data_IF_187091526273
#
_entry.id   IF_187091526273
#
_cell.length_a   1.000
_cell.length_b   1.000
_cell.length_c   1.000
_cell.angle_alpha   90.00
_cell.angle_beta   90.00
_cell.angle_gamma   90.00
#
_symmetry.space_group_name_H-M   'P 1'
#
loop_
_entity.id
_entity.type
_entity.pdbx_description
1 polymer ?
#
# COMPACT_ATOMS: atom_id res chain seq x y z
N UNK A 1 7.54 11.84 0.59
CA UNK A 1 5.96 11.09 1.21
C UNK A 1 4.89 11.73 0.06
N UNK A 2 5.32 12.80 0.27
CA UNK A 2 3.78 13.57 -0.22
C UNK A 2 3.40 13.49 -1.65
N UNK A 3 4.84 13.70 -2.13
CA UNK A 3 5.22 13.16 -3.87
C UNK A 3 4.59 11.51 -4.29
N UNK A 4 5.46 11.06 -3.46
CA UNK A 4 4.92 10.02 -3.70
C UNK A 4 3.71 8.88 -3.40
N UNK A 5 2.65 10.10 -2.55
CA UNK A 5 0.95 10.15 -2.74
C UNK A 5 0.55 10.52 -3.93
N UNK A 6 1.01 11.39 -4.60
CA UNK A 6 0.21 12.37 -5.29
C UNK A 6 0.98 11.68 -6.78
N UNK A 7 1.93 11.62 -7.12
CA UNK A 7 2.31 11.21 -8.34
C UNK A 7 3.80 9.90 -8.19
N UNK A 8 3.06 8.79 -8.03
CA UNK A 8 3.44 7.68 -8.01
C UNK A 8 4.41 7.19 -9.27
N UNK A 9 3.79 7.34 -10.43
CA UNK A 9 4.52 6.92 -11.59
C UNK A 9 4.32 7.79 -12.32
N UNK A 10 5.21 9.46 -12.03
CA UNK A 10 5.56 10.16 -13.10
C UNK A 10 7.04 10.02 -12.91
N UNK A 11 7.59 9.74 -14.26
CA UNK A 11 9.13 9.61 -14.59
C UNK A 11 9.24 8.72 -15.86
N UNK A 12 10.67 7.99 -16.08
CA UNK A 12 11.71 7.50 -17.06
C UNK A 12 11.34 5.97 -17.03
N UNK A 13 11.46 5.42 -18.27
CA UNK A 13 11.79 4.05 -17.79
C UNK A 13 13.74 4.16 -18.59
N UNK A 14 14.59 3.36 -17.50
CA UNK A 14 15.76 3.02 -18.41
C UNK A 14 15.94 1.78 -18.28
N UNK A 15 16.22 1.01 -19.75
CA UNK A 15 16.50 -0.43 -20.20
C UNK A 15 15.56 -1.13 -18.63
N UNK A 16 14.13 -1.22 -19.27
CA UNK A 16 12.57 -1.32 -18.77
C UNK A 16 12.83 -0.98 -17.39
N UNK A 17 13.68 -0.78 -16.88
CA UNK A 17 13.74 -0.01 -15.32
C UNK A 17 12.80 1.17 -14.96
N UNK A 18 11.58 1.33 -14.66
CA UNK A 18 11.05 2.66 -13.73
C UNK A 18 11.53 3.35 -13.29
N UNK A 19 12.15 4.49 -13.17
CA UNK A 19 13.15 5.77 -12.56
C UNK A 19 11.71 6.68 -12.33
N UNK A 20 10.97 6.56 -10.81
CA UNK A 20 10.28 7.47 -10.80
C UNK A 20 10.77 8.78 -10.16
N UNK A 21 9.94 10.24 -10.19
CA UNK A 21 10.33 11.38 -9.39
C UNK A 21 10.74 11.02 -8.12
N UNK A 22 9.37 10.59 -7.59
CA UNK A 22 9.06 10.02 -6.15
C UNK A 22 10.44 9.51 -5.20
N UNK A 23 10.52 8.56 -6.17
CA UNK A 23 12.06 7.74 -5.34
C UNK A 23 13.17 8.43 -5.93
N UNK A 24 13.39 9.19 -7.29
CA UNK A 24 14.02 10.11 -7.46
C UNK A 24 14.74 11.12 -5.88
N UNK A 25 13.55 11.84 -5.83
CA UNK A 25 13.50 12.83 -4.69
C UNK A 25 14.09 12.24 -3.50
N UNK A 26 13.26 10.76 -3.16
CA UNK A 26 13.95 10.48 -1.75
C UNK A 26 14.83 9.80 -1.92
N UNK A 27 15.65 9.18 -2.55
CA UNK A 27 17.21 8.47 -2.80
C UNK A 27 18.00 10.40 -2.68
N UNK A 28 17.66 11.83 -3.62
CA UNK A 28 18.73 12.31 -3.87
C UNK A 28 18.50 13.39 -2.02
N UNK A 29 16.88 13.17 -1.08
CA UNK A 29 16.96 13.95 -0.11
C UNK A 29 18.06 13.12 1.13
N UNK A 30 17.76 11.36 0.56
CA UNK A 30 18.47 10.52 1.62
C UNK A 30 19.78 10.67 1.43
N UNK A 31 20.53 10.72 0.49
CA UNK A 31 21.97 10.61 -0.06
C UNK A 31 22.60 12.09 0.67
N UNK A 32 21.67 13.70 0.72
CA UNK A 32 21.93 14.69 1.02
C UNK A 32 22.06 14.51 2.44
N UNK A 33 21.57 13.92 3.34
CA UNK A 33 21.25 13.82 4.67
C UNK A 33 21.97 12.84 5.36
N UNK A 34 22.99 12.31 4.90
CA UNK A 34 23.74 11.16 4.73
C UNK A 34 25.16 11.62 5.08
N UNK A 35 25.60 13.57 4.51
CA UNK A 35 26.76 14.06 4.65
C UNK A 35 26.33 15.04 6.46
N UNK A 36 25.24 14.58 7.46
CA UNK A 36 25.54 15.62 8.24
C UNK A 36 26.22 15.19 9.73
N UNK A 37 26.84 16.29 10.45
CA UNK A 37 27.67 15.75 11.85
C UNK A 37 27.31 14.77 12.18
N UNK A 38 25.93 14.71 12.64
CA UNK A 38 25.36 14.27 14.33
C UNK A 38 24.70 13.44 13.49
N UNK A 39 24.55 11.90 13.75
CA UNK A 39 22.99 11.26 13.57
C UNK A 39 22.52 10.49 14.62
N UNK A 40 21.15 11.23 14.93
CA UNK A 40 20.15 10.42 16.27
C UNK A 40 19.32 9.18 15.16
N UNK A 41 19.30 8.27 15.63
CA UNK A 41 18.76 7.14 15.47
C UNK A 41 18.12 6.18 16.85
N UNK A 42 16.73 6.24 16.45
CA UNK A 42 15.97 5.93 17.45
C UNK A 42 16.18 4.41 17.81
N UNK A 43 16.05 4.03 18.82
CA UNK A 43 15.97 2.54 19.46
C UNK A 43 15.15 1.74 18.44
N UNK A 44 14.10 2.16 18.64
CA UNK A 44 12.69 1.12 18.32
C UNK A 44 13.08 1.04 16.54
N UNK A 45 13.56 2.65 15.91
CA UNK A 45 13.63 2.15 14.45
C UNK A 45 14.61 0.73 14.41
N UNK A 46 15.86 0.60 14.98
CA UNK A 46 17.61 -0.33 15.06
C UNK A 46 16.42 -1.46 15.18
N UNK A 47 15.66 -1.78 15.97
CA UNK A 47 14.88 -3.13 16.66
C UNK A 47 13.86 -3.33 15.07
N UNK A 48 13.38 -2.64 14.44
CA UNK A 48 12.50 -3.11 13.71
C UNK A 48 13.67 -3.30 12.12
N UNK A 49 14.39 -2.51 12.41
CA UNK A 49 14.96 -2.95 11.17
C UNK A 49 16.16 -4.25 11.42
N UNK A 50 16.77 -4.58 12.57
CA UNK A 50 17.28 -5.68 12.73
C UNK A 50 16.40 -6.69 12.54
N UNK A 51 15.09 -6.97 12.94
CA UNK A 51 14.08 -7.76 12.98
C UNK A 51 13.73 -8.22 11.13
N UNK A 52 14.15 -7.22 10.11
CA UNK A 52 13.89 -7.42 8.84
C UNK A 52 15.16 -8.09 8.25
N UNK A 53 16.78 -7.93 9.10
CA UNK A 53 17.55 -8.62 8.55
C UNK A 53 17.77 -10.09 8.29
N UNK A 54 16.95 -10.70 9.34
CA UNK A 54 17.34 -12.33 8.86
C UNK A 54 16.66 -12.46 7.39
N UNK A 55 15.04 -11.64 7.34
CA UNK A 55 14.72 -12.15 5.99
C UNK A 55 15.59 -11.61 4.99
N UNK A 56 16.26 -10.10 5.02
CA UNK A 56 17.04 -9.73 3.74
C UNK A 56 17.79 -10.95 3.38
N UNK A 57 18.69 -11.13 4.62
CA UNK A 57 20.00 -12.05 3.96
C UNK A 57 19.58 -13.47 3.55
N UNK A 58 18.17 -14.07 3.83
CA UNK A 58 17.84 -15.31 3.62
C UNK A 58 17.47 -15.44 1.97
N UNK A 59 16.60 -13.88 1.84
CA UNK A 59 16.24 -13.72 0.36
C UNK A 59 16.88 -13.86 -0.28
N UNK A 60 18.29 -12.66 0.06
CA UNK A 60 19.62 -12.46 -0.83
C UNK A 60 20.49 -13.59 -1.31
N UNK A 61 20.46 -14.93 0.23
CA UNK A 61 21.27 -15.66 0.12
C UNK A 61 20.50 -16.64 -1.08
N UNK A 62 19.06 -17.12 -0.69
CA UNK A 62 18.25 -17.33 -2.01
C UNK A 62 18.38 -17.50 -3.31
N UNK A 63 18.89 -15.99 -3.47
CA UNK A 63 18.55 -15.61 -5.32
C UNK A 63 19.82 -15.71 -5.56
N UNK A 64 20.96 -15.61 -4.73
CA UNK A 64 22.72 -16.22 -4.97
C UNK A 64 22.90 -16.91 -5.38
N UNK A 65 21.94 -18.06 -4.79
CA UNK A 65 22.06 -19.62 -4.61
C UNK A 65 21.52 -19.97 -6.03
N UNK A 66 20.25 -19.67 -6.14
CA UNK A 66 19.37 -19.94 -6.91
C UNK A 66 19.46 -19.39 -7.96
N UNK A 67 19.65 -18.70 -8.44
CA UNK A 67 19.70 -17.33 -9.53
C UNK A 67 18.56 -16.26 -9.29
N UNK A 68 18.26 -15.66 -11.17
CA UNK A 68 17.13 -14.62 -10.68
C UNK A 68 17.15 -14.27 -12.53
N UNK A 69 16.31 -14.81 -12.18
CA UNK A 69 15.64 -14.68 -13.86
C UNK A 69 15.09 -13.09 -14.48
N UNK A 70 14.89 -12.08 -13.05
CA UNK A 70 13.98 -10.84 -13.77
C UNK A 70 15.10 -9.74 -13.09
N UNK A 71 15.57 -8.83 -13.40
CA UNK A 71 16.20 -8.10 -13.19
C UNK A 71 15.56 -6.81 -12.72
N UNK A 72 14.63 -6.70 -13.20
CA UNK A 72 13.87 -5.21 -13.04
C UNK A 72 13.22 -5.44 -11.44
N UNK A 73 12.30 -6.92 -11.79
CA UNK A 73 11.86 -7.44 -10.26
C UNK A 73 12.68 -7.31 -9.05
N UNK A 74 14.26 -8.12 -9.14
CA UNK A 74 15.22 -7.96 -8.37
C UNK A 74 15.63 -6.41 -7.76
N UNK A 75 15.62 -5.69 -8.57
CA UNK A 75 15.79 -4.08 -8.05
C UNK A 75 14.70 -4.01 -7.36
N UNK A 76 13.89 -4.32 -8.06
CA UNK A 76 12.08 -3.95 -6.94
C UNK A 76 12.50 -4.69 -5.47
N UNK A 77 13.00 -5.65 -5.65
CA UNK A 77 13.14 -6.06 -4.22
C UNK A 77 14.06 -5.33 -3.57
N UNK A 78 15.07 -5.33 -4.37
CA UNK A 78 16.28 -4.34 -3.27
C UNK A 78 15.89 -3.14 -2.76
N UNK A 79 14.93 -2.29 -3.50
CA UNK A 79 14.42 -0.88 -3.28
C UNK A 79 13.63 -1.36 -2.17
N UNK A 80 12.58 -1.99 -2.37
CA UNK A 80 10.98 -2.29 -1.17
C UNK A 80 11.79 -3.22 0.13
N UNK A 81 12.80 -3.70 -0.19
CA UNK A 81 13.26 -5.02 1.21
C UNK A 81 14.76 -4.56 1.76
N UNK A 82 15.32 -3.22 1.04
CA UNK A 82 17.02 -3.26 1.56
C UNK A 82 16.40 -1.65 1.69
N UNK A 83 16.91 -1.07 0.69
CA UNK A 83 16.64 0.71 0.57
C UNK A 83 15.89 1.20 1.16
N UNK A 84 14.50 1.10 0.76
CA UNK A 84 13.57 1.79 1.57
C UNK A 84 13.52 1.67 3.21
N UNK A 85 13.35 0.64 3.86
CA UNK A 85 13.91 0.53 4.98
C UNK A 85 14.66 0.87 5.71
N UNK A 86 16.00 0.86 4.91
CA UNK A 86 17.62 2.02 5.88
C UNK A 86 17.18 3.35 5.53
N UNK A 87 16.60 4.17 4.35
CA UNK A 87 16.00 5.31 4.60
C UNK A 87 14.93 5.38 5.61
N UNK A 88 14.24 4.84 5.81
CA UNK A 88 12.72 5.47 7.00
C UNK A 88 14.24 5.08 8.07
N UNK A 89 14.09 4.08 8.36
CA UNK A 89 14.47 3.81 9.81
C UNK A 89 15.80 4.33 9.96
N UNK A 90 16.81 4.71 9.62
CA UNK A 90 17.96 5.10 10.41
C UNK A 90 18.56 6.44 9.28
N UNK A 91 18.11 6.46 8.37
CA UNK A 91 18.54 7.92 7.36
C UNK A 91 17.55 9.19 8.40
N UNK A 92 16.22 8.88 7.47
CA UNK A 92 14.86 9.67 8.30
C UNK A 92 14.38 9.55 9.72
N UNK A 93 15.11 8.79 11.09
CA UNK A 93 14.97 8.37 12.02
C UNK A 93 14.67 9.38 12.41
N UNK A 94 15.42 10.93 12.66
CA UNK A 94 15.67 11.85 13.37
C UNK A 94 14.70 12.75 12.98
N UNK A 95 14.31 13.14 11.46
CA UNK A 95 13.24 13.94 10.93
C UNK A 95 11.84 13.60 10.88
N UNK A 96 11.81 12.15 10.77
CA UNK A 96 10.55 11.33 11.30
C UNK A 96 9.79 12.52 12.28
N UNK A 97 10.63 11.85 13.49
CA UNK A 97 10.42 12.18 15.05
C UNK A 97 10.34 13.34 15.11
N UNK A 98 10.64 14.34 14.07
CA UNK A 98 11.01 15.97 14.23
C UNK A 98 9.66 16.58 13.47
N UNK A 99 9.12 16.04 12.41
CA UNK A 99 8.10 16.43 11.55
C UNK A 99 7.05 17.71 12.25
N UNK A 100 7.12 18.43 11.80
CA UNK A 100 5.67 19.76 12.05
C UNK A 100 4.78 18.39 11.64
N UNK A 101 4.23 17.87 12.34
CA UNK A 101 2.58 17.48 12.40
C UNK A 101 1.48 18.27 12.00
N UNK A 102 1.25 19.34 12.58
CA UNK A 102 0.14 20.05 11.67
C UNK A 102 0.69 20.45 10.41
N UNK A 103 1.31 21.20 9.89
CA UNK A 103 2.02 21.04 8.59
C UNK A 103 1.70 19.78 7.43
N UNK A 104 2.46 18.92 8.24
CA UNK A 104 2.30 18.05 7.37
C UNK A 104 0.83 16.98 7.28
N UNK A 105 0.29 17.01 8.81
CA UNK A 105 -1.49 16.59 8.27
C UNK A 105 -1.91 17.59 7.62
N UNK A 106 -2.08 19.16 7.32
CA UNK A 106 -2.60 19.69 6.90
C UNK A 106 -2.36 19.44 5.45
N UNK A 107 -1.15 19.04 4.58
CA UNK A 107 -0.98 18.58 3.28
C UNK A 107 -1.09 17.46 3.04
N UNK A 108 -0.92 16.17 3.68
CA UNK A 108 -1.52 15.09 3.75
C UNK A 108 -2.67 14.89 3.53
N UNK A 109 -3.82 15.67 3.90
CA UNK A 109 -5.09 15.60 3.74
C UNK A 109 -5.49 16.28 2.36
N UNK A 110 -5.02 17.39 1.94
CA UNK A 110 -5.09 17.67 0.64
C UNK A 110 -4.26 16.61 -0.53
N UNK A 111 -4.02 16.23 -0.33
CA UNK A 111 -2.94 14.98 -1.36
C UNK A 111 -3.90 14.12 -1.26
N UNK A 112 -4.34 13.17 -0.23
CA UNK A 112 -5.08 12.72 -0.17
C UNK A 112 -6.68 12.68 -1.26
N UNK A 113 -7.79 13.79 -0.84
CA UNK A 113 -8.46 14.87 -1.43
C UNK A 113 -8.43 14.78 -2.79
N UNK A 114 -7.02 15.04 -3.18
CA UNK A 114 -6.12 15.20 -4.74
C UNK A 114 -6.52 14.13 -5.43
N UNK A 115 -5.82 13.53 -4.92
CA UNK A 115 -5.82 11.78 -5.71
C UNK A 115 -7.13 10.95 -5.85
N UNK A 116 -7.87 11.56 -4.49
CA UNK A 116 -9.34 10.66 -4.87
C UNK A 116 -9.97 11.72 -6.05
N UNK A 117 -10.44 12.53 -5.48
CA UNK A 117 -10.73 13.79 -6.81
C UNK A 117 -10.70 13.38 -8.30
N UNK A 118 -8.89 12.89 -8.35
CA UNK A 118 -8.86 13.44 -10.06
C UNK A 118 -8.79 11.85 -10.28
N UNK A 119 -8.94 10.60 -9.39
CA UNK A 119 -8.90 9.44 -9.62
C UNK A 119 -10.69 9.43 -10.12
N UNK A 120 -11.81 9.97 -9.54
CA UNK A 120 -13.16 9.96 -9.98
C UNK A 120 -13.15 10.64 -11.20
N UNK A 121 -12.40 11.82 -11.44
CA UNK A 121 -12.45 12.92 -12.88
C UNK A 121 -12.01 11.55 -13.81
N UNK A 122 -11.13 10.74 -13.87
CA UNK A 122 -10.71 10.12 -14.08
C UNK A 122 -11.36 9.06 -15.03
N UNK A 123 -12.76 8.63 -14.01
CA UNK A 123 -13.05 7.62 -14.34
C UNK A 123 -13.99 7.46 -14.83
N UNK A 124 -14.82 8.82 -14.93
CA UNK A 124 -15.70 9.49 -15.59
C UNK A 124 -15.58 10.10 -16.86
N UNK A 125 -14.52 10.59 -17.00
CA UNK A 125 -13.77 11.32 -18.16
C UNK A 125 -13.83 10.47 -19.52
N UNK A 126 -13.33 9.17 -18.95
CA UNK A 126 -12.69 7.71 -19.62
C UNK A 126 -14.37 7.31 -20.45
N UNK A 127 -15.37 7.33 -19.54
CA UNK A 127 -16.83 6.93 -19.89
C UNK A 127 -17.39 8.04 -21.00
N UNK A 128 -17.07 9.02 -21.01
CA UNK A 128 -17.53 10.44 -21.79
C UNK A 128 -16.41 10.71 -23.09
N UNK A 129 -15.21 10.53 -22.98
CA UNK A 129 -14.51 11.15 -24.00
C UNK A 129 -13.86 9.41 -24.99
N UNK A 130 -13.80 8.77 -24.58
CA UNK A 130 -13.01 7.31 -25.19
C UNK A 130 -11.61 7.31 -24.87
N UNK A 131 -10.97 8.02 -24.15
CA UNK A 131 -9.36 8.20 -23.47
C UNK A 131 -9.27 8.63 -22.27
N UNK A 132 -8.05 7.95 -21.86
CA UNK A 132 -7.85 8.52 -20.14
C UNK A 132 -6.75 9.68 -20.43
N UNK A 133 -7.05 10.91 -19.64
CA UNK A 133 -6.31 11.89 -19.28
C UNK A 133 -4.95 11.71 -18.91
N UNK A 134 -3.92 11.98 -19.65
CA UNK A 134 -2.50 11.71 -18.97
C UNK A 134 -1.41 12.55 -19.34
N UNK A 135 -0.95 12.93 -18.12
CA UNK A 135 0.22 14.04 -18.35
C UNK A 135 1.41 13.67 -18.11
N UNK A 136 2.29 13.22 -19.18
CA UNK A 136 3.50 12.95 -19.54
C UNK A 136 4.43 13.17 -18.58
N UNK A 137 5.42 12.74 -18.04
CA UNK A 137 6.08 12.78 -16.81
C UNK A 137 5.67 13.11 -15.48
N UNK A 138 3.90 13.36 -15.52
CA UNK A 138 3.35 13.69 -13.96
C UNK A 138 2.29 12.45 -13.57
N UNK A 139 1.53 12.24 -14.60
CA UNK A 139 0.84 11.15 -14.15
C UNK A 139 1.31 9.79 -14.87
N UNK A 140 2.07 9.56 -16.22
CA UNK A 140 2.67 8.80 -16.55
C UNK A 140 4.08 8.71 -16.98
N UNK A 141 4.22 7.84 -16.71
CA UNK A 141 5.85 7.65 -17.39
C UNK A 141 6.23 8.18 -19.04
N UNK A 142 7.19 8.67 -19.39
CA UNK A 142 7.21 9.46 -20.95
C UNK A 142 6.92 8.16 -22.18
N UNK A 143 7.20 6.97 -21.60
CA UNK A 143 7.51 5.62 -22.53
C UNK A 143 6.04 5.04 -22.60
N UNK A 144 5.28 5.30 -21.74
CA UNK A 144 3.57 5.23 -21.32
C UNK A 144 2.51 5.57 -21.91
N UNK A 145 2.68 6.95 -22.37
CA UNK A 145 2.12 7.70 -22.87
C UNK A 145 0.83 7.24 -24.31
N UNK A 146 -0.22 7.01 -23.44
CA UNK A 146 -1.37 6.50 -24.81
C UNK A 146 -1.38 4.91 -25.26
N UNK A 147 -0.62 4.45 -24.41
CA UNK A 147 -0.21 2.86 -23.71
C UNK A 147 -1.06 2.34 -22.74
N UNK A 148 -1.54 3.06 -21.29
CA UNK A 148 -1.95 2.44 -20.24
C UNK A 148 -3.14 1.67 -20.45
N UNK A 149 -3.59 1.78 -21.35
CA UNK A 149 -4.80 0.87 -21.48
C UNK A 149 -4.50 -0.61 -22.34
N UNK A 150 -3.60 -0.51 -23.09
CA UNK A 150 -3.23 -1.77 -23.65
C UNK A 150 -2.46 -2.74 -22.41
N UNK A 151 -1.51 -2.11 -21.62
CA UNK A 151 0.00 -2.50 -21.32
C UNK A 151 -0.45 -3.05 -19.70
N UNK A 152 -1.49 -2.36 -19.35
CA UNK A 152 -1.58 -2.73 -17.98
C UNK A 152 -3.36 -3.15 -17.45
N UNK A 153 -3.21 -4.43 -18.49
CA UNK A 153 -4.54 -5.09 -18.02
C UNK A 153 -5.78 -4.27 -17.40
N UNK A 154 -5.55 -3.06 -17.81
CA UNK A 154 -6.90 -2.34 -16.88
C UNK A 154 -8.36 -3.15 -17.51
N UNK A 155 -8.29 -4.31 -17.35
CA UNK A 155 -10.09 -5.06 -17.58
C UNK A 155 -10.88 -4.30 -17.98
N UNK A 156 -10.96 -3.70 -19.23
CA UNK A 156 -12.23 -3.70 -20.51
C UNK A 156 -13.66 -4.35 -19.15
N UNK A 157 -13.73 -3.65 -18.41
CA UNK A 157 -14.99 -4.01 -17.77
C UNK A 157 -16.51 -2.96 -18.42
N UNK A 158 -16.43 -3.33 -20.04
CA UNK A 158 -17.49 -2.57 -20.63
C UNK A 158 -17.42 -1.17 -20.72
N UNK A 159 -17.82 -0.58 -20.46
CA UNK A 159 -18.00 1.35 -20.49
C UNK A 159 -17.22 2.00 -19.62
N UNK A 160 -16.89 1.46 -18.26
CA UNK A 160 -15.76 1.62 -17.15
C UNK A 160 -14.65 1.02 -17.10
N UNK A 161 -13.57 1.82 -16.96
CA UNK A 161 -12.22 1.19 -16.10
C UNK A 161 -12.63 1.07 -14.83
N UNK A 162 -11.38 0.47 -14.34
CA UNK A 162 -11.23 0.39 -12.66
C UNK A 162 -10.94 1.94 -12.62
N UNK A 163 -11.03 2.46 -11.38
CA UNK A 163 -10.35 3.74 -10.80
C UNK A 163 -8.81 3.08 -10.66
N UNK A 164 -8.28 4.20 -11.15
CA UNK A 164 -6.34 3.86 -11.17
C UNK A 164 -5.72 5.47 -10.53
N UNK A 165 -6.20 6.44 -10.68
CA UNK A 165 -5.65 8.02 -10.77
C UNK A 165 -4.25 7.91 -11.42
N UNK A 166 -3.55 8.74 -10.20
CA UNK A 166 -2.07 8.89 -10.96
C UNK A 166 -1.02 7.81 -10.89
N UNK A 167 -1.57 6.38 -10.28
CA UNK A 167 -1.22 5.10 -9.83
C UNK A 167 -0.66 4.30 -11.03
N UNK A 168 -1.75 4.58 -11.63
CA UNK A 168 -1.89 3.88 -13.38
C UNK A 168 -2.35 2.12 -12.72
N UNK A 169 -2.96 1.71 -11.66
CA UNK A 169 -3.60 0.58 -11.49
C UNK A 169 -3.91 0.94 -10.06
N UNK A 170 -5.61 0.07 -9.98
CA UNK A 170 -6.55 0.43 -9.20
C UNK A 170 -6.31 -0.12 -7.79
N UNK A 171 -5.58 -1.36 -8.05
CA UNK A 171 -5.58 -2.44 -6.71
C UNK A 171 -3.86 -1.42 -5.99
N UNK A 172 -3.31 -0.86 -6.48
CA UNK A 172 -2.04 0.03 -6.00
C UNK A 172 -2.74 0.89 -5.69
N UNK A 173 -3.57 1.81 -5.96
CA UNK A 173 -4.13 2.71 -5.51
C UNK A 173 -4.86 2.85 -4.46
N UNK A 174 -5.61 1.62 -4.60
CA UNK A 174 -6.92 1.26 -3.06
C UNK A 174 -5.68 0.68 -2.12
N UNK A 175 -5.07 -0.24 -2.28
CA UNK A 175 -3.79 -0.50 -1.11
C UNK A 175 -3.19 0.54 -0.78
N UNK A 176 -2.69 1.51 -1.21
CA UNK A 176 -1.82 2.69 -0.84
C UNK A 176 -3.07 3.75 0.03
N UNK A 177 -4.20 3.61 -0.51
CA UNK A 177 -5.11 4.45 0.36
C UNK A 177 -5.62 3.42 1.51
N UNK A 178 -6.09 2.05 1.70
CA UNK A 178 -6.43 1.43 2.81
C UNK A 178 -5.18 1.66 4.23
N UNK A 179 -3.93 1.73 3.42
CA UNK A 179 -3.22 2.04 4.68
C UNK A 179 -3.01 3.37 5.27
N UNK A 180 -3.70 4.33 4.57
CA UNK A 180 -3.99 5.77 5.43
C UNK A 180 -5.09 5.96 5.91
N UNK A 181 -6.09 4.82 5.53
CA UNK A 181 -7.74 5.69 5.56
C UNK A 181 -8.17 6.03 6.48
N UNK A 182 -7.55 5.21 8.02
CA UNK A 182 -8.05 5.29 9.03
C UNK A 182 -7.50 6.59 9.57
N UNK A 183 -6.22 6.90 9.00
CA UNK A 183 -5.35 8.64 9.94
C UNK A 183 -6.35 9.55 8.96
N UNK A 184 -6.44 8.96 7.59
CA UNK A 184 -7.46 10.14 6.93
C UNK A 184 -8.29 10.68 8.00
N UNK A 185 -9.54 9.36 7.92
CA UNK A 185 -10.88 10.19 8.44
C UNK A 185 -10.45 10.08 9.76
N UNK A 186 -9.79 10.33 10.59
CA UNK A 186 -9.47 11.14 12.19
C UNK A 186 -9.33 12.25 12.00
N UNK A 187 -8.23 12.48 10.92
CA UNK A 187 -7.83 13.60 10.91
C UNK A 187 -9.05 14.93 10.01
N UNK A 188 -9.53 14.28 9.08
CA UNK A 188 -10.44 15.28 8.30
C UNK A 188 -11.59 15.54 9.00
N UNK A 189 -12.16 16.74 9.03
CA UNK A 189 -13.50 16.80 9.80
C UNK A 189 -15.03 16.76 8.56
N UNK A 190 -14.77 17.33 7.31
CA UNK A 190 -16.04 17.19 6.37
C UNK A 190 -16.38 15.81 6.38
N UNK A 191 -16.98 15.66 6.41
CA UNK A 191 -18.24 14.56 5.75
C UNK A 191 -18.31 14.04 4.40
N UNK A 192 -18.62 15.44 3.54
CA UNK A 192 -17.94 15.71 1.82
C UNK A 192 -16.68 14.92 1.25
N UNK A 193 -15.91 15.33 2.15
CA UNK A 193 -14.34 15.21 1.82
C UNK A 193 -14.09 13.30 2.22
N UNK A 194 -14.82 13.20 3.33
CA UNK A 194 -14.45 11.62 3.41
C UNK A 194 -15.31 10.55 2.84
N UNK A 195 -16.52 11.26 2.54
CA UNK A 195 -17.56 10.49 1.18
C UNK A 195 -16.56 10.28 -0.09
N UNK A 196 -16.25 11.14 -0.26
CA UNK A 196 -15.19 11.21 -1.81
C UNK A 196 -13.92 10.17 -2.03
N UNK A 197 -13.49 10.33 -0.52
CA UNK A 197 -12.27 9.20 -0.93
C UNK A 197 -12.64 7.52 -0.48
N UNK A 198 -14.24 7.58 0.16
CA UNK A 198 -14.65 6.08 -0.04
C UNK A 198 -15.31 6.03 -1.39
N UNK A 199 -15.92 6.58 -1.97
CA UNK A 199 -15.93 6.42 -3.33
C UNK A 199 -14.98 6.14 -4.00
N UNK A 200 -13.57 6.86 -4.09
CA UNK A 200 -13.06 6.41 -4.73
C UNK A 200 -12.04 4.81 -4.51
N UNK A 201 -12.20 4.66 -3.33
CA UNK A 201 -12.11 3.32 -2.76
C UNK A 201 -12.96 2.10 -3.35
N UNK A 202 -14.31 2.84 -3.32
CA UNK A 202 -15.05 1.78 -4.25
C UNK A 202 -15.13 1.95 -5.39
N UNK A 203 -14.86 2.70 -6.32
CA UNK A 203 -14.59 2.80 -7.82
C UNK A 203 -13.19 2.33 -8.06
N UNK A 204 -12.40 1.68 -7.43
CA UNK A 204 -11.63 0.60 -8.12
C UNK A 204 -11.80 -0.53 -8.49
N UNK A 205 -13.10 -1.27 -8.31
CA UNK A 205 -13.38 -2.22 -8.58
C UNK A 205 -13.35 -3.50 -8.35
N UNK A 206 -12.34 -3.68 -7.28
CA UNK A 206 -11.04 -4.72 -6.85
C UNK A 206 -11.84 -5.33 -5.27
N UNK A 207 -11.88 -7.02 -5.79
CA UNK A 207 -12.57 -7.56 -4.55
C UNK A 207 -11.74 -7.73 -3.48
N UNK A 208 -10.30 -7.31 -3.34
CA UNK A 208 -9.47 -7.23 -1.99
C UNK A 208 -9.19 -5.69 -1.65
N UNK A 209 -9.66 -5.14 -2.68
CA UNK A 209 -9.41 -3.21 -1.67
C UNK A 209 -10.90 -3.06 -1.36
N UNK A 210 -12.20 -4.08 -1.61
CA UNK A 210 -12.87 -3.61 -0.83
C UNK A 210 -13.19 -4.46 0.33
N UNK A 211 -12.70 -5.89 0.49
CA UNK A 211 -12.18 -6.58 1.91
C UNK A 211 -11.74 -5.73 2.39
N UNK A 212 -10.45 -5.27 1.99
CA UNK A 212 -9.89 -4.11 3.00
C UNK A 212 -10.33 -2.80 3.24
N UNK A 213 -11.42 -2.57 2.30
CA UNK A 213 -12.17 -0.83 3.12
C UNK A 213 -13.10 -1.89 4.17
N UNK A 214 -13.61 -2.78 4.51
CA UNK A 214 -14.56 -3.24 5.13
C UNK A 214 -13.85 -3.42 7.19
N UNK A 215 -12.66 -4.39 6.35
CA UNK A 215 -11.40 -4.34 7.78
C UNK A 215 -11.03 -2.86 8.34
N UNK A 216 -10.47 -1.97 7.29
CA UNK A 216 -10.20 -0.85 7.84
C UNK A 216 -11.45 0.08 8.60
N UNK A 217 -12.84 -0.30 8.17
CA UNK A 217 -14.08 0.66 8.44
C UNK A 217 -14.23 0.15 10.36
N UNK A 218 -13.87 -1.59 10.13
CA UNK A 218 -14.04 -2.71 11.42
C UNK A 218 -13.09 -1.52 12.54
N UNK A 219 -12.05 -1.70 12.31
CA UNK A 219 -10.64 -1.09 12.99
C UNK A 219 -11.35 -0.04 13.74
N UNK A 220 -11.43 0.79 12.68
CA UNK A 220 -11.50 2.55 12.72
C UNK A 220 -12.67 2.72 13.96
N UNK A 221 -14.04 1.78 13.28
CA UNK A 221 -15.39 2.43 14.13
C UNK A 221 -15.23 1.59 15.67
N UNK A 222 -14.41 0.68 15.97
CA UNK A 222 -14.35 -0.28 16.59
C UNK A 222 -13.23 -0.18 17.88
N UNK A 223 -11.81 0.15 17.22
CA UNK A 223 -11.17 0.57 18.79
C UNK A 223 -10.57 2.17 18.18
N UNK A 224 -11.06 2.68 17.32
CA UNK A 224 -10.43 4.24 17.28
C UNK A 224 -11.58 5.18 17.71
N UNK A 225 -13.04 4.39 17.25
CA UNK A 225 -14.13 5.44 17.97
C UNK A 225 -14.30 4.72 19.72
N UNK A 226 -14.54 5.92 20.81
CA UNK A 226 -14.45 5.11 21.97
C UNK A 226 -16.50 4.56 21.97
N UNK A 227 -16.73 5.39 21.53
CA UNK A 227 -18.59 4.30 21.44
C UNK A 227 -18.75 3.34 20.82
N UNK A 228 -18.50 2.16 21.40
CA UNK A 228 -18.72 0.80 20.76
C UNK A 228 -19.86 0.91 20.89
N UNK A 229 -21.55 1.02 20.75
CA UNK A 229 -22.63 0.70 20.56
C UNK A 229 -23.32 1.28 18.90
N UNK A 230 -22.66 2.69 18.87
CA UNK A 230 -22.96 3.64 18.51
C UNK A 230 -22.22 3.34 16.88
N UNK A 231 -20.58 2.85 17.51
CA UNK A 231 -19.68 2.21 16.26
C UNK A 231 -20.46 1.38 15.70
N UNK A 232 -20.87 -0.12 16.33
CA UNK A 232 -21.64 -1.65 16.03
C UNK A 232 -22.50 -1.08 14.85
N UNK A 233 -23.33 -0.18 15.24
CA UNK A 233 -24.47 0.56 14.10
C UNK A 233 -24.09 1.02 13.44
N UNK A 234 -23.45 1.95 12.76
CA UNK A 234 -22.37 2.38 12.24
C UNK A 234 -21.66 1.30 11.07
N UNK A 235 -21.16 0.65 11.56
CA UNK A 235 -20.42 -0.60 10.88
C UNK A 235 -21.86 -1.26 10.07
N UNK A 236 -22.13 -1.81 10.79
CA UNK A 236 -23.36 -2.65 10.13
C UNK A 236 -24.22 -2.45 9.12
N UNK A 237 -24.44 -0.46 9.42
CA UNK A 237 -25.18 0.21 8.33
C UNK A 237 -24.19 0.72 7.23
N UNK A 238 -22.85 1.03 7.49
CA UNK A 238 -21.97 1.42 6.30
C UNK A 238 -21.81 0.07 5.35
N UNK A 239 -21.78 -1.24 6.06
CA UNK A 239 -21.27 -2.28 5.66
C UNK A 239 -22.45 -2.82 4.99
N UNK A 240 -23.76 -2.81 5.32
CA UNK A 240 -25.32 -3.52 4.36
C UNK A 240 -25.00 -2.45 3.15
N UNK A 241 -25.11 -0.87 3.33
CA UNK A 241 -25.38 0.52 2.15
C UNK A 241 -23.98 0.09 1.35
N UNK A 242 -22.82 -0.60 1.76
CA UNK A 242 -21.69 -0.87 0.44
C UNK A 242 -22.14 -2.02 0.34
N UNK A 243 -22.51 -2.93 0.71
CA UNK A 243 -22.76 -4.39 0.07
C UNK A 243 -23.87 -4.07 -1.12
N UNK A 244 -24.95 -3.64 -0.80
CA UNK A 244 -26.14 -3.50 -1.69
C UNK A 244 -25.57 -2.28 -2.97
N UNK A 245 -24.75 -1.38 -2.43
CA UNK A 245 -24.09 -0.50 -3.81
C UNK A 245 -23.20 -1.76 -4.57
N UNK A 246 -22.62 -2.63 -3.88
CA UNK A 246 -21.70 -3.51 -5.13
C UNK A 246 -22.51 -4.26 -5.58
N UNK A 247 -23.75 -4.92 -4.73
CA UNK A 247 -24.78 -5.85 -5.84
C UNK A 247 -25.14 -5.40 -6.84
N UNK A 248 -26.30 -4.02 -6.40
CA UNK A 248 -26.45 -3.05 -7.78
C UNK A 248 -25.39 -2.63 -8.70
N UNK A 249 -24.22 -2.59 -8.50
CA UNK A 249 -23.45 -2.40 -9.17
C UNK A 249 -22.90 -3.24 -10.22
N UNK A 250 -23.07 -4.46 -9.65
CA UNK A 250 -22.31 -5.30 -10.63
C UNK A 250 -23.31 -5.99 -11.55
N UNK A 251 -24.84 -6.10 -11.09
CA UNK A 251 -25.97 -6.64 -11.75
C UNK A 251 -26.10 -5.92 -13.04
N UNK A 252 -26.44 -4.50 -12.69
CA UNK A 252 -26.86 -3.12 -13.45
C UNK A 252 -25.44 -2.68 -14.49
N UNK A 253 -24.46 -2.51 -14.11
CA UNK A 253 -23.20 -1.98 -15.02
C UNK A 253 -22.25 -3.38 -15.31
N UNK A 254 -21.93 -4.13 -14.53
CA UNK A 254 -20.87 -5.00 -15.04
C UNK A 254 -21.78 -6.29 -15.67
N UNK A 255 -22.52 -6.76 -15.77
CA UNK A 255 -23.35 -7.56 -16.17
C UNK A 255 -22.89 -9.09 -16.06
N UNK A 256 -22.48 -9.13 -14.56
CA UNK A 256 -21.87 -9.87 -14.11
C UNK A 256 -22.38 -10.75 -13.07
N UNK A 257 -22.89 -12.25 -13.45
CA UNK A 257 -23.44 -13.12 -12.39
C UNK A 257 -22.98 -13.07 -10.75
N UNK A 258 -24.00 -13.49 -9.60
CA UNK A 258 -23.54 -13.26 -8.97
C UNK A 258 -22.49 -13.91 -8.47
N UNK A 259 -21.76 -15.34 -8.79
CA UNK A 259 -20.83 -16.35 -8.77
C UNK A 259 -19.55 -15.82 -9.03
N UNK A 260 -19.35 -14.24 -10.35
CA UNK A 260 -18.19 -13.66 -10.00
C UNK A 260 -17.77 -13.33 -8.80
N UNK A 261 -18.36 -12.79 -7.95
CA UNK A 261 -17.97 -12.02 -6.25
C UNK A 261 -17.07 -13.56 -5.26
N UNK A 262 -18.09 -14.75 -6.05
CA UNK A 262 -17.38 -15.86 -4.83
C UNK A 262 -16.44 -16.66 -6.01
N UNK A 263 -16.03 -16.56 -7.05
CA UNK A 263 -15.21 -16.75 -7.63
C UNK A 263 -13.98 -17.35 -7.11
N UNK A 264 -14.08 -18.60 -6.48
CA UNK A 264 -12.58 -19.04 -5.72
C UNK A 264 -11.27 -19.37 -6.18
N UNK A 265 -11.31 -18.84 -7.62
CA UNK A 265 -9.68 -18.98 -8.31
C UNK A 265 -9.54 -17.42 -8.75
N UNK A 266 -10.13 -16.85 -7.83
CA UNK A 266 -9.59 -15.33 -7.94
C UNK A 266 -9.32 -14.47 -9.15
N UNK A 267 -10.30 -15.00 -10.24
CA UNK A 267 -9.42 -14.12 -11.87
C UNK A 267 -8.58 -15.11 -12.01
N UNK A 268 -8.62 -16.63 -12.13
CA UNK A 268 -7.79 -17.43 -12.30
C UNK A 268 -6.15 -18.03 -12.14
N UNK A 269 -6.02 -16.78 -10.70
CA UNK A 269 -4.31 -16.66 -10.12
C UNK A 269 -4.32 -17.81 -9.24
N UNK A 270 -5.08 -18.52 -9.32
CA UNK A 270 -5.14 -20.16 -8.27
C UNK A 270 -5.01 -21.60 -9.60
N UNK A 271 -5.29 -21.38 -10.38
CA UNK A 271 -5.69 -22.21 -11.55
C UNK A 271 -4.39 -23.03 -11.88
N UNK A 272 -3.20 -22.78 -12.20
CA UNK A 272 -2.27 -23.83 -12.37
C UNK A 272 -1.00 -23.66 -11.35
N UNK A 273 -1.58 -23.95 -9.76
CA UNK A 273 -0.23 -23.85 -8.63
C UNK A 273 0.05 -25.25 -8.14
N UNK A 274 0.53 -25.70 -8.25
CA UNK A 274 1.55 -26.87 -7.59
C UNK A 274 1.87 -26.65 -6.37
N UNK A 275 1.76 -26.34 -5.14
CA UNK A 275 2.33 -25.81 -4.07
C UNK A 275 3.13 -26.88 -3.68
N UNK A 276 4.75 -27.31 -3.97
CA UNK A 276 5.34 -28.23 -2.80
C UNK A 276 5.94 -27.77 -1.96
N UNK A 277 5.85 -28.00 -0.68
CA UNK A 277 5.78 -27.69 0.43
C UNK A 277 7.17 -27.94 1.23
N UNK A 278 8.27 -26.75 0.34
CA UNK A 278 9.61 -26.61 1.19
C UNK A 278 9.92 -25.75 1.85
N UNK A 279 11.06 -26.06 2.61
CA UNK A 279 11.34 -25.69 3.67
C UNK A 279 12.13 -24.62 3.29
N UNK A 280 12.84 -24.60 1.90
CA UNK A 280 14.35 -23.87 1.36
C UNK A 280 13.45 -23.76 -0.40
N UNK A 281 13.44 -22.88 -0.59
CA UNK A 281 13.20 -23.04 -2.31
C UNK A 281 14.31 -23.08 -3.07
N UNK A 282 14.12 -23.50 -3.71
CA UNK A 282 15.40 -24.41 -5.02
C UNK A 282 15.01 -23.42 -6.75
N UNK A 283 13.94 -22.65 -6.40
CA UNK A 283 13.34 -22.15 -7.94
C UNK A 283 14.23 -21.20 -7.86
N UNK A 284 14.69 -20.23 -9.08
CA UNK A 284 15.25 -18.79 -9.35
C UNK A 284 13.91 -17.80 -8.92
N UNK A 285 14.80 -16.46 -8.58
CA UNK A 285 14.17 -15.66 -8.53
C UNK A 285 13.43 -14.93 -9.37
N UNK A 286 11.92 -14.96 -10.15
CA UNK A 286 11.62 -14.21 -10.71
C UNK A 286 10.70 -12.88 -10.27
N UNK A 287 9.73 -13.18 -9.51
CA UNK A 287 8.68 -11.77 -9.12
C UNK A 287 8.09 -12.40 -7.74
N UNK A 288 7.44 -11.64 -6.98
CA UNK A 288 6.31 -11.71 -5.88
C UNK A 288 5.48 -11.36 -6.39
N UNK A 289 4.47 -11.87 -6.85
CA UNK A 289 3.05 -11.82 -7.32
C UNK A 289 1.93 -11.33 -6.39
N UNK A 290 0.79 -10.84 -6.44
CA UNK A 290 -0.15 -10.03 -6.15
C UNK A 290 -0.54 -10.72 -4.64
N UNK A 291 -0.88 -12.23 -4.53
CA UNK A 291 -0.41 -13.13 -3.39
C UNK A 291 0.44 -13.13 -2.72
N UNK A 292 1.54 -11.90 -1.77
CA UNK A 292 2.58 -11.88 -1.60
C UNK A 292 2.82 -12.88 -0.66
N UNK A 293 2.02 -13.22 0.55
CA UNK A 293 2.47 -14.69 1.20
C UNK A 293 2.77 -15.87 0.93
N UNK A 294 2.08 -16.20 -0.18
CA UNK A 294 1.92 -17.38 -0.84
C UNK A 294 3.36 -17.25 -2.24
N UNK A 295 3.49 -16.02 -2.86
CA UNK A 295 4.97 -15.85 -3.37
C UNK A 295 5.99 -16.04 -3.03
N UNK A 296 6.01 -15.28 -1.79
CA UNK A 296 6.93 -15.18 -0.77
C UNK A 296 7.44 -16.72 0.01
N UNK A 297 6.59 -17.54 0.04
CA UNK A 297 6.42 -18.96 0.50
C UNK A 297 6.97 -20.00 -1.19
N UNK A 298 6.39 -19.82 -2.09
CA UNK A 298 7.07 -20.29 -3.38
C UNK A 298 8.20 -19.70 -4.04
N UNK A 299 8.56 -18.83 -3.19
CA UNK A 299 10.00 -17.96 -3.66
C UNK A 299 11.02 -18.03 -2.89
N UNK A 300 10.26 -18.42 -1.71
CA UNK A 300 12.02 -18.42 -0.43
C UNK A 300 11.48 -19.33 0.33
N UNK A 301 10.46 -20.51 0.24
CA UNK A 301 10.34 -21.47 1.50
C UNK A 301 9.31 -21.21 2.56
N UNK A 302 9.33 -21.80 3.26
CA UNK A 302 8.72 -21.93 4.36
C UNK A 302 9.57 -20.66 5.22
N UNK A 303 10.68 -21.14 5.87
CA UNK A 303 11.08 -20.52 6.81
C UNK A 303 11.30 -18.48 5.98
N UNK A 304 11.36 -18.63 4.63
CA UNK A 304 11.40 -17.18 3.97
C UNK A 304 10.42 -16.50 4.28
N UNK A 305 9.20 -16.93 4.37
CA UNK A 305 8.03 -16.50 4.79
C UNK A 305 7.44 -16.18 6.36
N UNK A 306 8.53 -17.56 7.54
CA UNK A 306 8.61 -17.09 8.52
C UNK A 306 9.12 -15.78 9.08
N UNK A 307 9.78 -15.61 8.85
CA UNK A 307 11.22 -14.45 7.87
C UNK A 307 10.31 -12.91 8.01
N UNK A 308 10.04 -13.11 6.96
CA UNK A 308 9.09 -12.11 5.76
C UNK A 308 8.22 -11.24 6.87
N UNK A 309 6.83 -12.90 7.88
CA UNK A 309 6.21 -12.26 8.95
C UNK A 309 6.62 -11.70 10.03
N UNK A 310 7.83 -12.11 10.39
CA UNK A 310 8.32 -11.35 11.61
C UNK A 310 8.97 -10.14 11.31
N UNK A 311 9.68 -9.81 10.63
CA UNK A 311 10.15 -8.65 9.78
C UNK A 311 9.13 -7.49 9.64
N UNK A 312 8.17 -7.89 8.98
CA UNK A 312 7.16 -7.08 8.80
C UNK A 312 6.18 -6.56 10.04
N UNK A 313 6.21 -7.58 10.30
CA UNK A 313 4.87 -7.53 11.29
C UNK A 313 5.61 -6.82 12.61
N UNK A 314 7.27 -6.68 12.98
CA UNK A 314 7.77 -6.01 13.78
C UNK A 314 7.60 -4.96 14.47
N UNK A 315 7.43 -3.65 13.77
CA UNK A 315 7.06 -2.48 13.89
C UNK A 315 5.37 -2.50 14.48
N UNK A 316 4.71 -3.25 14.50
CA UNK A 316 3.43 -3.26 14.95
C UNK A 316 3.62 -4.00 16.71
N UNK A 317 4.43 -5.45 16.74
CA UNK A 317 4.91 -5.92 17.75
C UNK A 317 5.66 -4.49 18.69
N UNK A 318 6.38 -4.12 18.36
CA UNK A 318 7.25 -2.74 19.01
C UNK A 318 6.44 -2.01 19.29
N UNK A 319 5.71 -1.84 18.61
CA UNK A 319 4.35 -0.50 19.33
C UNK A 319 3.70 -1.15 19.95
N UNK A 320 2.98 -2.01 20.25
CA UNK A 320 1.91 -2.97 20.87
C UNK A 320 2.90 -3.38 22.93
N UNK A 321 4.14 -3.29 22.29
CA UNK A 321 4.92 -4.00 23.76
C UNK A 321 5.46 -2.61 24.14
N UNK A 322 6.22 -1.66 23.44
CA UNK A 322 6.25 0.02 23.84
C UNK A 322 5.63 0.60 24.17
N UNK A 323 5.52 0.35 26.01
CA UNK A 323 4.26 0.84 26.84
C UNK A 323 2.73 0.30 26.89
N UNK A 324 3.10 -0.90 27.10
CA UNK A 324 1.56 -1.13 27.75
C UNK A 324 0.88 -0.97 28.57
N UNK A 325 1.57 -0.01 29.23
CA UNK A 325 0.35 0.09 30.62
C UNK A 325 -0.10 2.30 29.79
N UNK A 326 0.80 2.53 28.63
CA UNK A 326 0.41 3.93 28.33
C UNK A 326 -0.93 3.82 27.44
N UNK A 327 -1.99 5.16 27.42
CA UNK A 327 -3.18 5.12 26.78
C UNK A 327 -1.97 5.44 25.12
N UNK A 328 -3.06 4.48 24.16
CA UNK A 328 -2.31 4.64 22.84
C UNK A 328 -2.75 6.02 22.36
N UNK A 329 -1.63 6.70 21.69
CA UNK A 329 -2.71 8.02 20.72
C UNK A 329 -3.47 7.47 20.10
N UNK A 330 -4.84 7.69 19.22
CA UNK A 330 -5.59 7.66 18.48
C UNK A 330 -5.21 7.39 16.82
N UNK A 331 -3.91 8.68 16.75
CA UNK A 331 -3.18 8.38 15.59
C UNK A 331 -2.43 7.59 15.52
N UNK A 332 -1.35 6.74 16.62
CA UNK A 332 -0.97 6.10 16.35
C UNK A 332 -1.81 4.63 16.02
N UNK A 333 -3.15 4.68 16.99
CA UNK A 333 -3.63 3.59 16.11
C UNK A 333 -4.21 3.35 14.86
N UNK A 334 -4.40 4.58 14.32
CA UNK A 334 -4.80 4.88 13.08
C UNK A 334 -3.68 4.16 12.05
N UNK A 335 -2.61 4.79 12.38
CA UNK A 335 -1.56 4.17 11.58
C UNK A 335 -1.40 2.77 12.09
N UNK A 336 -1.07 1.92 12.60
CA UNK A 336 -1.18 0.70 13.58
C UNK A 336 -2.35 -0.46 12.41
N UNK A 337 -3.74 0.34 12.50
CA UNK A 337 -4.73 -0.71 11.97
C UNK A 337 -4.69 -0.32 10.81
N UNK A 338 -4.35 0.75 9.92
CA UNK A 338 -4.18 1.07 8.70
C UNK A 338 -2.70 -0.17 8.20
N UNK A 339 -1.59 -0.35 8.98
CA UNK A 339 -0.57 -0.96 8.58
C UNK A 339 -1.10 -2.51 8.73
N UNK A 340 -1.64 -3.09 9.53
CA UNK A 340 -2.49 -4.27 9.63
C UNK A 340 -3.34 -4.34 8.52
N UNK A 341 -4.40 -3.69 8.03
CA UNK A 341 -5.11 -3.51 7.56
C UNK A 341 -4.20 -4.22 6.04
N UNK A 342 -3.44 -3.51 5.90
CA UNK A 342 -2.69 -3.93 4.44
C UNK A 342 -1.94 -5.34 4.61
N UNK A 343 -1.00 -6.11 5.64
CA UNK A 343 -0.70 -7.28 6.33
C UNK A 343 -1.98 -8.43 5.88
N UNK A 344 -3.22 -7.85 6.35
CA UNK A 344 -4.45 -9.20 6.14
C UNK A 344 -5.00 -8.98 4.76
N UNK A 345 -4.30 -8.14 4.09
CA UNK A 345 -4.98 -7.99 3.11
C UNK A 345 -3.82 -8.79 1.64
N UNK A 346 -2.41 -8.27 2.62
CA UNK A 346 -1.92 -9.12 1.49
C UNK A 346 -1.78 -10.86 1.65
N UNK A 347 -2.63 -11.31 2.05
CA UNK A 347 -2.91 -12.68 1.95
C UNK A 347 -3.66 -13.34 0.92
N UNK A 348 -4.56 -11.97 0.28
CA UNK A 348 -4.72 -12.20 -1.21
C UNK A 348 -4.80 -11.71 -2.38
N UNK A 349 -4.28 -9.78 -2.51
CA UNK A 349 -4.05 -9.67 -3.42
C UNK A 349 -3.45 -7.98 -2.92
N UNK A 350 -1.84 -7.76 -2.70
CA UNK A 350 -1.02 -6.61 -2.30
C UNK A 350 0.17 -6.65 -2.96
N UNK A 351 0.21 -6.01 -4.02
CA UNK A 351 1.10 -5.44 -4.63
C UNK A 351 2.25 -4.92 -4.30
N UNK A 352 3.31 -6.01 -3.69
CA UNK A 352 4.21 -5.55 -2.74
C UNK A 352 5.36 -4.60 -3.42
N UNK A 353 5.43 -5.54 -4.69
CA UNK A 353 6.96 -5.12 -5.40
C UNK A 353 6.60 -4.07 -6.09
N UNK A 354 4.99 -3.49 -6.27
CA UNK A 354 4.89 -2.45 -7.41
C UNK A 354 4.91 -1.01 -6.46
N UNK A 355 5.76 0.20 -7.25
CA UNK A 355 5.94 1.32 -6.55
C UNK A 355 4.14 1.84 -6.57
N UNK A 356 3.90 2.78 -5.51
CA UNK A 356 4.48 2.88 -4.04
C UNK A 356 4.49 2.37 -2.72
N UNK A 357 4.28 1.15 -3.09
CA UNK A 357 3.30 0.54 -1.89
C UNK A 357 4.66 0.31 -0.71
N UNK A 358 5.32 -0.29 -0.88
CA UNK A 358 6.61 -0.35 0.30
C UNK A 358 7.28 0.60 0.51
N UNK A 359 6.81 2.20 -0.02
CA UNK A 359 7.33 3.25 0.13
C UNK A 359 6.67 4.04 1.35
N UNK A 360 5.19 3.83 1.21
CA UNK A 360 3.91 4.36 1.88
C UNK A 360 3.99 2.97 3.62
N UNK A 361 4.41 1.78 3.29
CA UNK A 361 4.55 1.19 4.46
C UNK A 361 5.37 1.10 5.32
N UNK A 362 6.88 1.16 4.92
CA UNK A 362 7.71 1.81 5.49
C UNK A 362 7.82 3.14 6.19
N UNK A 363 7.74 3.98 6.15
CA UNK A 363 7.49 5.41 6.43
C UNK A 363 6.13 5.22 7.56
N UNK A 364 4.85 4.84 7.46
CA UNK A 364 4.35 4.73 8.22
C UNK A 364 4.68 3.77 9.20
N UNK A 365 5.47 2.31 9.21
CA UNK A 365 5.87 2.01 9.91
C UNK A 365 6.95 2.57 11.10
N UNK A 366 8.14 3.18 10.36
CA UNK A 366 8.56 4.58 10.75
C UNK A 366 8.25 5.31 11.54
N UNK A 367 6.87 5.91 11.01
CA UNK A 367 6.01 7.58 11.59
C UNK A 367 5.70 6.36 13.30
N UNK A 368 5.16 5.45 13.23
CA UNK A 368 4.90 4.74 14.13
C UNK A 368 5.52 4.34 15.45
N UNK A 369 6.64 4.35 15.19
CA UNK A 369 7.91 4.19 16.19
C UNK A 369 8.61 5.47 17.02
N UNK A 370 7.72 6.34 16.40
CA UNK A 370 7.86 8.00 17.15
C UNK A 370 7.23 8.37 18.39
N UNK A 371 7.43 9.42 19.53
CA UNK A 371 7.20 9.62 20.62
C UNK A 371 6.53 10.69 20.34
N UNK A 372 6.43 11.61 19.64
CA UNK A 372 6.15 12.93 19.06
C UNK A 372 4.55 12.88 19.24
N UNK A 373 3.58 13.20 19.68
CA UNK A 373 2.06 13.20 19.56
C UNK A 373 1.74 14.93 19.75
N UNK A 374 0.79 15.08 18.58
CA UNK A 374 0.03 16.08 18.72
C UNK A 374 -1.17 15.83 19.96
N UNK A 375 -1.53 16.51 20.77
CA UNK A 375 -2.30 16.82 21.61
C UNK A 375 -3.18 17.30 21.42
N UNK A 376 -4.57 17.18 20.07
CA UNK A 376 -5.41 17.50 19.19
C UNK A 376 -6.57 18.07 20.06
#
# INVERSE_FOLDING_TARGET
MLFLVVFPKGGIKFKNIPITWGYLFLAIIALSTLFRKRYFVRKEHIYSLIALVPFQVSSLLSMYINGIQSSGFFISFLVSFLFLPFIFFLVFSEYIENLDLEYFFKIFKRAILFISSYGIFLFFYRGVFGSLFEIPLLTVNWHEKGLLENLKCINHRGFFLKLISTYNNGNIYGICLLMILPLYKYLEESKFKKILVKLSIILTLSRTVWIGFIISEFFFDFFIIKNKKKSLIKFLTSSLCFIAILLIFAKFYLHKPLSWYFDPTLGGRLLDKSFEVNFFSTLPFIHIEEMVYLSIFDTFGFLGLLLFIIGMCFSLFNYLFKNINIEKSPIDLCIFFGLLTYLIISISDSATLYLPVMAFYWFLSSFLQTNKRISL
#
